data_IF_936035393253
#
_entry.id   IF_936035393253
#
_cell.length_a   1.000
_cell.length_b   1.000
_cell.length_c   1.000
_cell.angle_alpha   90.00
_cell.angle_beta   90.00
_cell.angle_gamma   90.00
#
_symmetry.space_group_name_H-M   'P 1'
#
loop_
_entity.id
_entity.type
_entity.pdbx_description
1 polymer ?
#
# COMPACT_ATOMS: atom_id res chain seq x y z
N UNK A 1 2.22 2.50 3.20
CA UNK A 1 1.82 4.04 3.18
C UNK A 1 0.61 3.67 3.13
N UNK A 2 0.05 3.73 4.79
CA UNK A 2 -1.50 4.21 5.16
C UNK A 2 -2.20 5.17 3.99
N UNK A 3 -3.82 4.64 3.28
CA UNK A 3 -4.49 5.86 2.90
C UNK A 3 -4.36 6.89 3.58
N UNK A 4 -4.06 8.32 2.85
CA UNK A 4 -3.92 9.35 2.55
C UNK A 4 -5.15 9.66 3.37
N UNK A 5 -5.46 10.71 4.61
CA UNK A 5 -7.10 10.91 4.85
C UNK A 5 -7.55 12.10 4.47
N UNK A 6 -8.28 12.00 3.09
CA UNK A 6 -8.79 12.10 2.52
C UNK A 6 -9.95 13.62 3.22
N UNK A 7 -9.80 14.98 2.53
CA UNK A 7 -10.62 16.39 3.23
C UNK A 7 -11.87 15.82 3.31
N UNK A 8 -12.58 16.06 4.21
CA UNK A 8 -14.15 15.70 4.49
C UNK A 8 -15.06 17.39 4.12
N UNK A 9 -14.66 18.36 4.47
CA UNK A 9 -14.58 19.53 4.71
C UNK A 9 -14.25 20.60 4.96
N UNK A 10 -13.80 21.85 4.72
CA UNK A 10 -13.49 23.07 4.84
C UNK A 10 -14.43 23.97 5.33
N UNK A 11 -14.32 24.75 6.54
CA UNK A 11 -14.89 26.11 6.74
C UNK A 11 -13.81 27.38 6.68
N UNK A 12 -14.13 28.67 6.66
CA UNK A 12 -13.65 29.76 7.14
C UNK A 12 -14.60 30.51 7.67
N UNK A 13 -13.87 30.90 8.92
CA UNK A 13 -14.19 32.26 9.65
C UNK A 13 -13.16 33.36 9.83
N UNK A 14 -13.02 34.40 9.36
CA UNK A 14 -12.10 35.25 8.83
C UNK A 14 -10.44 34.78 9.06
N UNK A 15 -9.33 34.82 9.71
CA UNK A 15 -8.05 34.41 10.35
C UNK A 15 -8.62 32.74 10.69
N UNK A 16 -9.78 32.15 11.15
CA UNK A 16 -9.46 30.82 11.86
C UNK A 16 -9.83 30.21 10.43
N UNK A 17 -10.22 28.79 10.20
CA UNK A 17 -9.95 27.46 9.53
C UNK A 17 -10.10 26.29 10.12
N UNK A 18 -11.66 25.57 9.64
CA UNK A 18 -11.48 24.51 10.27
C UNK A 18 -11.67 23.86 9.32
N UNK A 19 -10.56 22.23 9.18
CA UNK A 19 -10.33 21.17 8.45
C UNK A 19 -10.89 19.92 9.07
N UNK A 20 -11.71 19.26 8.25
CA UNK A 20 -11.93 18.04 8.62
C UNK A 20 -12.01 16.73 7.67
N UNK A 21 -10.99 15.53 8.21
CA UNK A 21 -10.34 14.57 7.91
C UNK A 21 -11.05 13.27 7.88
N UNK A 22 -11.18 12.14 7.35
CA UNK A 22 -11.44 10.93 7.44
C UNK A 22 -9.82 10.14 7.62
N UNK A 23 -9.35 9.74 8.92
CA UNK A 23 -8.39 9.91 9.99
C UNK A 23 -8.63 8.04 10.45
N UNK A 24 -9.59 7.43 9.71
CA UNK A 24 -10.40 5.93 9.69
C UNK A 24 -8.79 4.91 9.69
N UNK A 25 -8.37 5.52 9.10
CA UNK A 25 -6.85 4.77 7.94
C UNK A 25 -5.84 4.25 9.21
N UNK A 26 -6.04 5.31 9.97
CA UNK A 26 -4.75 5.53 11.19
C UNK A 26 -4.76 4.68 12.31
N UNK A 27 -4.10 4.00 13.21
CA UNK A 27 -4.35 2.97 14.26
C UNK A 27 -3.17 3.80 15.04
N UNK A 28 -3.62 3.19 16.52
CA UNK A 28 -2.91 3.28 17.63
C UNK A 28 -1.49 2.34 17.74
N UNK A 29 -1.11 1.44 16.59
CA UNK A 29 -0.51 0.39 16.59
C UNK A 29 0.67 0.84 15.46
N UNK A 30 0.38 2.67 15.37
CA UNK A 30 1.21 2.95 14.33
C UNK A 30 2.23 4.10 14.97
N UNK A 31 3.19 4.56 14.97
CA UNK A 31 4.46 5.03 15.07
C UNK A 31 3.85 6.53 13.93
N UNK A 32 3.82 7.56 14.38
CA UNK A 32 3.80 8.77 13.35
C UNK A 32 5.19 9.73 13.52
N UNK A 33 6.13 9.61 12.53
CA UNK A 33 7.21 10.00 12.65
C UNK A 33 7.12 11.33 12.35
N UNK A 34 6.33 11.97 11.52
CA UNK A 34 5.90 13.01 10.66
C UNK A 34 4.39 13.30 10.52
N UNK A 35 3.87 14.55 10.68
CA UNK A 35 2.54 14.77 9.91
C UNK A 35 2.44 16.22 9.54
N UNK A 36 2.62 16.33 8.23
CA UNK A 36 2.62 17.80 7.62
C UNK A 36 1.13 18.47 6.77
N UNK A 37 0.79 19.59 7.46
CA UNK A 37 -0.37 19.95 6.64
C UNK A 37 -0.04 20.90 5.64
N UNK A 38 -0.61 20.64 4.51
CA UNK A 38 -0.42 21.35 3.74
C UNK A 38 -1.39 22.26 2.96
N UNK A 39 -1.58 23.66 3.03
CA UNK A 39 -2.64 24.47 2.65
C UNK A 39 -2.00 25.75 1.37
N UNK A 40 -3.42 25.51 0.60
CA UNK A 40 -3.40 26.30 -0.88
C UNK A 40 -4.14 27.37 -1.08
N UNK A 41 -4.48 28.17 0.12
CA UNK A 41 -5.75 28.37 -0.16
C UNK A 41 -5.29 30.62 -0.22
N UNK A 42 -5.98 30.65 -1.65
CA UNK A 42 -5.80 32.24 -2.11
C UNK A 42 -6.07 33.27 -1.08
N UNK A 43 -7.19 33.43 0.21
CA UNK A 43 -7.03 33.93 1.25
C UNK A 43 -5.67 34.08 2.18
N UNK A 44 -5.16 33.07 2.85
CA UNK A 44 -3.78 32.82 3.26
C UNK A 44 -2.65 32.97 2.91
N UNK A 45 -2.65 34.09 2.04
CA UNK A 45 -1.69 35.23 1.49
C UNK A 45 -1.07 36.31 2.01
N UNK A 46 -2.44 36.80 2.59
CA UNK A 46 -2.35 38.08 3.40
C UNK A 46 -2.35 38.07 5.09
N UNK A 47 -2.48 36.67 5.56
CA UNK A 47 -2.66 36.39 6.98
C UNK A 47 -1.53 36.31 7.65
N UNK A 48 -0.79 37.43 8.54
CA UNK A 48 0.19 36.78 9.40
C UNK A 48 0.40 35.97 10.36
N UNK A 49 -0.96 35.35 10.67
CA UNK A 49 -1.39 34.27 11.69
C UNK A 49 -2.68 33.73 11.29
N UNK A 50 -2.19 32.11 11.10
CA UNK A 50 -3.94 31.56 10.41
C UNK A 50 -4.23 30.54 11.91
N UNK A 51 -5.21 30.28 12.68
CA UNK A 51 -5.52 29.71 13.12
C UNK A 51 -6.07 28.20 12.41
N UNK A 52 -5.69 27.25 12.56
CA UNK A 52 -6.17 25.85 11.90
C UNK A 52 -6.87 24.94 12.77
N UNK A 53 -8.30 24.83 12.88
CA UNK A 53 -8.78 23.89 13.57
C UNK A 53 -8.65 22.06 12.77
N UNK A 54 -8.49 20.84 13.39
CA UNK A 54 -8.50 20.14 12.88
C UNK A 54 -9.13 18.96 13.05
N UNK A 55 -10.15 18.32 12.95
CA UNK A 55 -10.83 17.43 13.04
C UNK A 55 -11.31 15.81 12.20
N UNK A 56 -11.28 14.91 12.80
CA UNK A 56 -11.54 13.77 12.48
C UNK A 56 -13.20 13.53 12.10
N UNK A 57 -13.33 13.00 10.47
CA UNK A 57 -14.84 12.54 10.84
C UNK A 57 -15.25 11.90 9.64
N UNK A 58 -15.89 10.30 10.43
CA UNK A 58 -16.41 9.48 9.39
C UNK A 58 -17.22 9.66 9.15
N UNK A 59 -17.79 9.27 7.48
CA UNK A 59 -18.52 9.44 6.44
C UNK A 59 -19.45 8.02 6.64
N UNK A 60 -20.51 7.81 7.50
CA UNK A 60 -21.43 6.86 7.65
C UNK A 60 -22.54 8.13 6.98
N UNK A 61 -23.80 6.81 6.80
CA UNK A 61 -24.58 6.81 6.00
C UNK A 61 -25.89 7.21 7.24
N UNK A 62 -26.25 8.53 7.21
CA UNK A 62 -26.98 9.30 8.28
C UNK A 62 -28.72 8.58 8.41
N UNK A 63 -28.99 8.16 9.08
CA UNK A 63 -30.60 8.18 9.56
C UNK A 63 -31.23 9.39 9.14
N UNK A 64 -32.35 9.26 9.07
CA UNK A 64 -33.36 10.58 8.22
C UNK A 64 -33.66 11.18 9.67
N UNK A 65 -33.52 11.13 10.30
CA UNK A 65 -33.48 12.22 11.79
C UNK A 65 -32.56 12.98 11.82
N UNK A 66 -31.82 13.48 11.20
CA UNK A 66 -30.76 14.93 11.37
C UNK A 66 -29.51 14.98 12.24
N UNK A 67 -29.74 14.02 13.28
CA UNK A 67 -28.00 14.51 13.89
C UNK A 67 -27.16 13.43 13.27
N UNK A 68 -25.98 13.85 12.67
CA UNK A 68 -25.15 13.22 11.97
C UNK A 68 -23.43 13.88 11.43
N UNK A 69 -23.17 13.94 13.03
CA UNK A 69 -22.00 14.25 13.04
C UNK A 69 -20.62 13.73 14.28
N UNK A 70 -20.31 12.59 13.96
CA UNK A 70 -19.55 12.47 14.87
C UNK A 70 -18.29 13.04 14.36
N UNK A 71 -17.91 14.26 14.62
CA UNK A 71 -16.82 15.26 14.26
C UNK A 71 -15.97 15.30 15.57
N UNK A 72 -14.68 14.55 15.75
CA UNK A 72 -13.99 14.72 16.97
C UNK A 72 -12.63 15.46 16.44
N UNK A 73 -12.70 16.53 17.50
CA UNK A 73 -11.72 17.54 17.48
C UNK A 73 -10.53 16.95 18.07
N UNK A 74 -9.39 17.21 17.48
CA UNK A 74 -7.79 16.77 17.89
C UNK A 74 -6.99 17.94 18.08
N UNK A 75 -7.35 19.32 17.90
CA UNK A 75 -6.60 20.25 18.36
C UNK A 75 -6.65 21.96 17.38
N UNK A 76 -5.58 22.73 17.92
CA UNK A 76 -5.65 24.03 16.89
C UNK A 76 -4.48 24.18 16.64
N UNK A 77 -3.52 24.23 15.47
CA UNK A 77 -2.43 24.47 14.91
C UNK A 77 -2.35 26.36 14.56
N UNK A 78 -1.72 26.59 15.77
CA UNK A 78 -1.42 28.43 15.07
C UNK A 78 -0.02 28.22 14.68
N UNK A 79 0.20 29.16 13.77
CA UNK A 79 1.48 29.77 13.32
C UNK A 79 1.62 30.56 11.88
N UNK A 80 2.53 31.14 12.27
CA UNK A 80 3.23 32.04 10.81
C UNK A 80 3.40 30.92 9.55
N UNK A 81 2.82 30.31 8.48
CA UNK A 81 3.04 29.80 7.63
C UNK A 81 4.55 29.73 6.91
N UNK A 82 5.56 28.80 7.06
CA UNK A 82 6.84 29.18 6.53
C UNK A 82 6.86 29.10 5.44
N UNK A 83 7.23 29.80 4.03
CA UNK A 83 7.13 29.94 2.80
C UNK A 83 8.26 29.46 2.26
N UNK A 84 7.30 28.53 1.36
CA UNK A 84 8.39 27.47 0.64
C UNK A 84 7.95 28.02 -0.17
N UNK A 85 9.26 27.89 -1.80
CA UNK A 85 9.08 28.34 -3.19
C UNK A 85 7.71 28.10 -4.27
N UNK A 86 6.95 27.00 -3.86
CA UNK A 86 5.43 27.36 -3.51
C UNK A 86 4.55 27.58 -2.83
N UNK A 87 3.50 28.09 -3.41
CA UNK A 87 2.31 28.79 -3.11
C UNK A 87 1.39 27.70 -2.10
N UNK A 88 2.20 26.63 -1.58
CA UNK A 88 1.70 26.25 -0.22
C UNK A 88 2.34 26.49 0.96
N UNK A 89 1.46 26.48 2.12
CA UNK A 89 1.73 26.68 3.21
C UNK A 89 2.12 25.50 3.86
N UNK A 90 2.63 24.80 4.76
CA UNK A 90 3.00 23.68 5.55
C UNK A 90 2.87 24.08 7.39
N UNK A 91 2.25 23.36 7.96
CA UNK A 91 2.03 23.27 8.98
C UNK A 91 2.28 21.71 9.78
N UNK A 92 3.12 21.78 10.71
CA UNK A 92 3.74 20.62 11.46
C UNK A 92 2.80 20.73 12.50
N UNK A 93 1.66 18.96 12.04
CA UNK A 93 1.00 18.51 13.08
C UNK A 93 0.96 17.05 13.59
N UNK A 94 2.59 17.31 13.68
CA UNK A 94 2.84 15.44 14.04
C UNK A 94 2.48 15.16 15.69
N UNK A 95 2.76 16.43 16.61
CA UNK A 95 2.72 15.95 18.36
C UNK A 95 1.15 16.36 18.23
N UNK A 96 0.05 17.03 17.17
CA UNK A 96 -1.54 16.92 17.67
C UNK A 96 -1.95 15.32 17.47
N UNK A 97 -1.45 14.65 16.03
CA UNK A 97 -1.68 13.13 15.58
C UNK A 97 -1.04 12.43 16.47
N UNK A 98 -0.19 12.58 16.63
CA UNK A 98 0.56 11.21 18.25
C UNK A 98 -0.25 11.40 18.94
N UNK A 99 -0.82 12.74 19.95
CA UNK A 99 -1.18 12.31 21.32
C UNK A 99 -3.26 12.15 21.25
N UNK A 100 -3.33 12.36 19.77
CA UNK A 100 -4.46 11.58 19.45
C UNK A 100 -4.69 10.28 19.04
N UNK A 101 -3.38 9.49 18.80
CA UNK A 101 -3.21 8.34 18.24
C UNK A 101 -2.65 7.47 19.59
N UNK A 102 -2.13 7.93 20.47
CA UNK A 102 -1.53 7.56 21.92
C UNK A 102 -2.71 8.03 22.84
N UNK A 103 -3.55 8.66 23.07
CA UNK A 103 -4.33 8.47 24.04
C UNK A 103 -5.59 7.87 24.01
N UNK A 104 -4.97 7.15 25.68
CA UNK A 104 -5.88 6.01 26.16
C UNK A 104 -6.77 7.37 26.99
N UNK A 105 -7.92 7.96 26.44
CA UNK A 105 -8.76 8.83 27.36
C UNK A 105 -9.49 8.16 28.51
N UNK A 106 -9.73 8.23 29.57
CA UNK A 106 -10.39 7.41 30.43
C UNK A 106 -11.66 7.90 30.11
N UNK A 107 -12.94 7.20 30.37
CA UNK A 107 -14.29 7.38 30.24
C UNK A 107 -14.61 8.02 31.28
N UNK A 108 -14.81 9.35 31.75
CA UNK A 108 -14.37 10.62 33.18
C UNK A 108 -14.68 11.83 32.87
N UNK A 109 -14.06 12.25 31.65
CA UNK A 109 -14.06 13.54 31.44
C UNK A 109 -14.51 14.16 30.12
N UNK A 110 -15.59 13.88 29.75
CA UNK A 110 -16.39 14.33 28.78
C UNK A 110 -16.39 15.82 29.37
N UNK A 111 -15.32 16.56 29.16
CA UNK A 111 -15.88 18.11 29.51
C UNK A 111 -16.67 18.91 27.91
N UNK A 112 -17.84 18.69 28.57
CA UNK A 112 -18.66 19.70 27.40
C UNK A 112 -18.22 21.29 27.68
N UNK A 113 -17.75 21.41 26.88
CA UNK A 113 -17.70 22.50 26.19
C UNK A 113 -18.75 23.11 25.77
N UNK A 114 -19.82 23.96 26.53
CA UNK A 114 -20.72 24.78 25.60
C UNK A 114 -20.40 25.48 24.90
N UNK A 115 -20.33 25.55 23.58
CA UNK A 115 -19.71 26.63 23.39
C UNK A 115 -20.87 27.80 23.18
N UNK A 116 -20.52 28.68 24.39
CA UNK A 116 -21.11 30.26 24.20
C UNK A 116 -20.37 30.96 23.16
N UNK A 117 -20.68 31.02 22.60
CA UNK A 117 -20.28 31.75 20.97
C UNK A 117 -21.17 31.28 19.98
N UNK A 118 -22.59 31.93 20.00
CA UNK A 118 -23.59 32.22 19.21
C UNK A 118 -23.01 32.45 17.13
N UNK A 119 -22.90 30.90 16.75
CA UNK A 119 -22.52 30.59 14.93
C UNK A 119 -23.49 29.61 14.81
N UNK A 120 -24.42 29.14 14.51
CA UNK A 120 -25.33 28.22 14.16
C UNK A 120 -24.06 27.55 12.52
N UNK A 121 -24.08 26.09 12.86
CA UNK A 121 -23.67 24.86 12.10
C UNK A 121 -24.11 25.75 10.91
N UNK A 122 -23.44 26.41 9.66
CA UNK A 122 -24.19 26.56 8.36
C UNK A 122 -23.80 25.70 7.60
N UNK A 123 -24.86 25.05 6.89
CA UNK A 123 -24.89 23.53 6.07
C UNK A 123 -23.76 23.54 5.20
N UNK A 124 -23.15 22.27 4.56
CA UNK A 124 -21.72 22.03 4.32
C UNK A 124 -22.17 22.55 2.70
N UNK A 125 -21.48 23.50 2.35
CA UNK A 125 -21.09 24.22 1.01
C UNK A 125 -20.32 23.68 0.65
N UNK A 126 -20.86 22.95 -1.40
CA UNK A 126 -20.30 22.17 -2.16
C UNK A 126 -18.63 21.96 -1.97
N UNK A 127 -17.80 20.67 -1.91
CA UNK A 127 -16.81 20.56 -1.94
C UNK A 127 -16.46 20.46 -3.70
N UNK A 128 -16.35 20.78 -4.32
CA UNK A 128 -15.90 21.14 -5.88
C UNK A 128 -14.55 21.20 -5.98
N UNK A 129 -14.15 22.18 -5.39
CA UNK A 129 -12.88 23.12 -5.69
C UNK A 129 -12.05 23.41 -4.77
N UNK A 130 -11.71 22.78 -3.57
CA UNK A 130 -11.16 22.55 -2.33
C UNK A 130 -10.50 21.35 -1.95
N UNK A 131 -10.73 19.94 -2.39
CA UNK A 131 -9.69 18.95 -2.73
C UNK A 131 -8.41 19.26 -3.11
N UNK A 132 -8.07 19.83 -4.00
CA UNK A 132 -6.58 19.97 -4.76
C UNK A 132 -6.05 21.01 -4.00
N UNK A 133 -6.49 21.74 -2.97
CA UNK A 133 -5.88 22.80 -1.97
C UNK A 133 -5.89 22.48 -0.56
N UNK A 134 -5.95 21.55 -0.10
CA UNK A 134 -5.38 21.20 1.41
C UNK A 134 -5.34 19.27 1.35
N UNK A 135 -3.84 18.91 2.04
CA UNK A 135 -3.40 17.74 2.09
C UNK A 135 -2.70 17.91 3.51
N UNK A 136 -3.11 16.46 3.88
CA UNK A 136 -2.48 16.07 5.30
C UNK A 136 -1.72 14.79 4.90
N UNK A 137 0.03 15.39 4.84
CA UNK A 137 0.59 13.65 4.63
C UNK A 137 0.90 13.33 6.25
N UNK A 138 0.67 11.97 6.30
CA UNK A 138 1.31 11.36 7.34
C UNK A 138 2.69 10.31 7.09
N UNK A 139 3.14 10.47 7.81
CA UNK A 139 4.57 9.61 7.49
C UNK A 139 4.30 8.91 8.59
N UNK A 140 4.22 7.22 8.92
CA UNK A 140 3.83 6.51 9.98
C UNK A 140 4.25 4.87 9.27
N UNK A 141 5.34 5.09 10.79
CA UNK A 141 5.63 3.37 10.33
C UNK A 141 4.70 2.55 11.23
N UNK A 142 4.69 0.92 10.92
CA UNK A 142 3.78 -0.22 11.69
C UNK A 142 4.74 -0.40 13.04
N UNK A 143 4.35 -0.50 14.04
CA UNK A 143 4.66 -0.57 15.55
C UNK A 143 5.47 -2.42 15.17
N UNK A 144 4.96 -3.52 14.70
CA UNK A 144 5.04 -4.82 13.62
C UNK A 144 5.85 -4.20 12.49
N UNK A 145 7.07 -4.80 12.07
CA UNK A 145 7.16 -4.62 10.53
C UNK A 145 6.01 -6.02 9.90
N UNK A 146 4.88 -5.65 9.93
CA UNK A 146 3.86 -6.55 8.90
C UNK A 146 5.14 -6.88 7.28
N UNK A 147 4.98 -7.50 6.58
CA UNK A 147 5.02 -7.55 5.79
C UNK A 147 4.21 -6.96 4.83
N UNK A 148 4.72 -5.48 4.14
CA UNK A 148 3.75 -4.37 3.60
C UNK A 148 4.42 -5.20 2.35
N UNK A 149 3.71 -5.61 1.27
CA UNK A 149 3.39 -6.01 -0.31
C UNK A 149 2.91 -4.83 -0.98
N UNK A 150 3.19 -4.14 -1.89
CA UNK A 150 3.17 -3.05 -2.67
C UNK A 150 1.64 -3.99 -3.24
N UNK A 151 1.35 -5.66 -3.62
CA UNK A 151 -0.15 -6.12 -3.94
C UNK A 151 -0.82 -5.46 -3.20
N UNK A 152 -0.83 -5.86 -1.69
CA UNK A 152 -2.15 -5.71 -0.43
C UNK A 152 -2.55 -3.84 -0.56
N UNK A 153 -1.04 -3.60 -0.78
CA UNK A 153 -1.37 -1.75 -1.16
C UNK A 153 -1.81 -1.42 -2.38
N UNK A 154 -1.66 -1.98 -3.47
CA UNK A 154 -2.56 -1.49 -4.94
C UNK A 154 -4.02 -2.21 -4.44
N UNK A 155 -4.11 -3.41 -4.33
CA UNK A 155 -5.79 -4.04 -4.07
C UNK A 155 -6.62 -3.34 -2.90
N UNK A 156 -6.13 -2.73 -1.72
CA UNK A 156 -6.52 -1.56 -1.11
C UNK A 156 -6.81 -0.52 -1.01
N UNK A 157 -6.08 0.15 -2.47
CA UNK A 157 -6.29 1.71 -3.27
C UNK A 157 -7.84 1.50 -3.65
N UNK A 158 -8.14 2.70 -2.98
CA UNK A 158 -9.15 2.71 -4.19
C UNK A 158 -9.25 3.63 -5.40
N UNK A 159 -8.07 3.76 -5.76
CA UNK A 159 -8.10 4.26 -7.23
C UNK A 159 -7.65 3.40 -8.46
N UNK A 160 -7.31 2.35 -7.62
CA UNK A 160 -7.10 1.23 -8.75
C UNK A 160 -8.31 0.21 -8.88
N UNK A 161 -9.61 0.36 -8.06
CA UNK A 161 -10.78 -0.13 -7.72
C UNK A 161 -11.69 0.32 -8.97
N UNK A 162 -11.21 1.69 -9.12
CA UNK A 162 -12.66 2.73 -10.01
C UNK A 162 -12.77 2.49 -11.45
N UNK A 163 -11.32 1.56 -11.88
CA UNK A 163 -11.28 1.42 -13.43
C UNK A 163 -12.17 -0.15 -13.64
N UNK A 164 -12.83 -1.21 -12.64
CA UNK A 164 -13.62 -2.10 -13.15
C UNK A 164 -15.41 -1.72 -12.57
N UNK A 165 -15.21 -0.63 -11.97
CA UNK A 165 -16.80 -0.35 -11.74
C UNK A 165 -17.99 0.88 -12.48
N UNK A 166 -17.43 0.48 -13.79
CA UNK A 166 -18.41 1.23 -15.23
C UNK A 166 -19.15 0.42 -15.99
N UNK A 167 -19.48 -0.66 -15.31
CA UNK A 167 -20.57 -1.74 -16.17
C UNK A 167 -21.56 -2.01 -15.38
N UNK A 168 -22.39 -1.02 -15.15
CA UNK A 168 -23.93 -0.93 -14.42
C UNK A 168 -24.62 -0.20 -13.65
N UNK A 169 -25.52 0.53 -14.62
CA UNK A 169 -26.59 1.10 -14.71
C UNK A 169 -27.07 1.89 -16.29
N UNK A 170 -27.99 1.11 -16.96
CA UNK A 170 -28.40 2.17 -17.84
C UNK A 170 -29.02 1.11 -18.87
N UNK A 171 -30.21 0.73 -18.96
CA UNK A 171 -30.88 -0.63 -19.26
C UNK A 171 -31.95 0.32 -20.87
N UNK A 172 -31.92 -0.32 -21.95
CA UNK A 172 -32.97 -0.07 -22.80
C UNK A 172 -32.61 1.17 -23.73
N UNK A 173 -31.88 1.50 -24.69
CA UNK A 173 -32.13 1.27 -26.12
C UNK A 173 -31.09 1.25 -27.05
N UNK A 174 -30.93 0.26 -27.82
CA UNK A 174 -30.35 0.04 -29.42
C UNK A 174 -29.51 -1.52 -29.21
N UNK A 175 -31.33 -1.99 -29.36
CA UNK A 175 -31.05 -3.97 -29.96
C UNK A 175 -31.09 -3.57 -31.73
N UNK A 176 -30.57 -3.22 -32.83
CA UNK A 176 -30.54 -2.85 -34.06
C UNK A 176 -30.23 -2.36 -34.76
N UNK A 177 -29.02 -2.60 -34.55
CA UNK A 177 -28.25 -2.72 -36.07
C UNK A 177 -27.31 -3.34 -36.36
N UNK A 178 -27.04 -4.85 -36.29
CA UNK A 178 -26.17 -5.45 -36.90
C UNK A 178 -25.29 -5.01 -38.65
N UNK A 179 -23.55 -4.96 -38.84
CA UNK A 179 -23.27 -4.89 -39.75
C UNK A 179 -23.18 -3.61 -40.43
N UNK A 180 -22.20 -3.51 -40.99
CA UNK A 180 -21.54 -2.67 -41.93
C UNK A 180 -21.18 -1.20 -41.33
N UNK A 181 -19.70 -1.41 -40.85
CA UNK A 181 -18.59 -0.58 -41.77
C UNK A 181 -17.08 -0.74 -40.88
N UNK A 182 -16.04 -0.43 -41.44
CA UNK A 182 -15.09 -0.88 -41.19
C UNK A 182 -14.12 -0.40 -40.89
N UNK A 183 -12.81 -0.63 -39.77
CA UNK A 183 -11.51 -0.30 -39.76
C UNK A 183 -10.81 1.38 -39.75
N UNK A 184 -10.81 1.28 -38.60
CA UNK A 184 -9.62 2.01 -37.99
C UNK A 184 -8.76 1.11 -36.78
N UNK A 185 -7.56 0.67 -37.25
CA UNK A 185 -6.80 0.64 -36.95
C UNK A 185 -6.58 0.30 -34.78
N UNK A 186 -7.48 -0.53 -34.71
CA UNK A 186 -6.81 -1.91 -33.34
C UNK A 186 -5.28 -2.54 -33.68
N UNK A 187 -4.30 -2.05 -33.13
CA UNK A 187 -3.34 -2.92 -33.51
C UNK A 187 -3.92 -4.64 -32.30
N UNK A 188 -4.12 -5.03 -32.67
CA UNK A 188 -4.05 -6.39 -31.58
C UNK A 188 -3.41 -6.78 -30.99
N UNK A 189 -4.34 -7.42 -29.52
CA UNK A 189 -3.35 -8.04 -29.03
C UNK A 189 -2.43 -9.41 -29.04
N UNK A 190 -1.45 -8.97 -29.24
CA UNK A 190 -0.39 -9.85 -29.90
C UNK A 190 -0.87 -11.61 -29.33
N UNK A 191 -1.28 -12.57 -29.98
CA UNK A 191 -1.86 -13.66 -29.53
C UNK A 191 -0.52 -14.17 -28.28
N UNK A 192 -0.93 -14.91 -27.09
CA UNK A 192 0.34 -15.02 -26.25
C UNK A 192 1.07 -16.27 -26.69
N UNK A 193 2.30 -15.76 -27.29
CA UNK A 193 3.22 -16.78 -27.97
C UNK A 193 3.66 -17.63 -27.08
N UNK A 194 3.08 -19.13 -27.59
CA UNK A 194 3.98 -19.89 -27.06
C UNK A 194 4.31 -20.32 -25.93
N UNK A 195 3.70 -20.08 -24.81
CA UNK A 195 3.64 -20.51 -22.87
C UNK A 195 2.45 -21.57 -22.46
N UNK A 196 2.04 -21.26 -23.37
CA UNK A 196 0.87 -21.75 -23.07
C UNK A 196 0.51 -23.44 -22.11
N UNK A 197 2.15 -23.90 -22.38
CA UNK A 197 2.37 -24.91 -22.16
C UNK A 197 3.72 -25.48 -21.16
N UNK A 198 4.38 -24.50 -20.23
CA UNK A 198 5.78 -24.28 -19.42
C UNK A 198 4.42 -24.00 -17.97
N UNK A 199 5.27 -24.79 -16.89
CA UNK A 199 4.53 -24.58 -15.37
C UNK A 199 5.02 -23.30 -14.93
N UNK A 200 3.88 -23.02 -14.78
CA UNK A 200 4.22 -22.06 -13.17
C UNK A 200 5.32 -21.82 -11.85
N UNK A 201 6.23 -21.15 -11.59
CA UNK A 201 7.17 -21.36 -11.06
C UNK A 201 7.16 -22.31 -9.43
N UNK A 202 7.57 -23.62 -9.21
CA UNK A 202 7.49 -24.33 -8.66
C UNK A 202 8.75 -24.55 -8.34
N UNK A 203 8.72 -25.18 -7.11
CA UNK A 203 9.43 -26.88 -7.00
C UNK A 203 9.51 -27.65 -7.63
N UNK A 204 10.80 -28.12 -7.73
CA UNK A 204 10.70 -29.97 -8.33
C UNK A 204 11.92 -30.18 -8.20
N UNK A 205 11.68 -31.93 -7.84
CA UNK A 205 12.76 -32.46 -7.64
C UNK A 205 14.32 -32.54 -8.20
N UNK A 206 15.45 -32.58 -7.21
CA UNK A 206 16.67 -32.58 -7.69
C UNK A 206 16.99 -33.13 -7.03
N UNK A 207 17.62 -34.51 -7.52
CA UNK A 207 18.13 -35.61 -6.20
C UNK A 207 19.71 -35.23 -6.62
N UNK A 208 20.84 -34.83 -5.45
CA UNK A 208 22.40 -35.10 -5.66
C UNK A 208 22.51 -36.47 -4.81
N UNK A 209 23.67 -37.01 -6.03
CA UNK A 209 23.95 -38.37 -5.66
C UNK A 209 25.84 -38.24 -5.30
N UNK A 210 26.18 -37.98 -4.13
CA UNK A 210 27.67 -37.62 -3.88
C UNK A 210 28.47 -38.63 -4.82
N UNK A 211 28.35 -39.92 -4.71
CA UNK A 211 28.81 -40.82 -5.75
C UNK A 211 29.28 -40.59 -7.12
N UNK A 212 27.97 -39.79 -7.62
CA UNK A 212 28.08 -39.29 -9.26
C UNK A 212 28.82 -37.53 -9.34
N UNK A 213 28.94 -37.11 -8.08
CA UNK A 213 29.81 -35.87 -8.10
C UNK A 213 30.85 -35.90 -7.93
N UNK A 214 31.58 -37.21 -7.32
CA UNK A 214 33.01 -37.23 -7.15
C UNK A 214 33.50 -37.14 -5.48
N UNK A 215 32.10 -37.09 -4.79
CA UNK A 215 32.17 -36.70 -3.38
C UNK A 215 32.39 -37.77 -2.55
N UNK A 216 31.67 -38.87 -3.16
CA UNK A 216 31.26 -39.90 -2.60
C UNK A 216 32.52 -40.82 -1.66
N UNK A 217 33.55 -40.50 -2.27
CA UNK A 217 34.46 -41.31 -0.95
C UNK A 217 34.70 -40.41 0.48
N UNK A 218 34.34 -39.04 -0.06
CA UNK A 218 34.94 -38.70 1.67
C UNK A 218 33.22 -37.76 2.09
N UNK A 219 32.61 -38.23 1.83
CA UNK A 219 30.96 -38.00 2.45
C UNK A 219 30.86 -39.58 2.84
N UNK A 220 30.25 -39.86 3.77
CA UNK A 220 29.63 -41.10 4.58
C UNK A 220 27.98 -41.04 4.70
N UNK A 221 27.78 -39.72 4.85
CA UNK A 221 26.31 -39.80 5.02
C UNK A 221 25.57 -37.95 5.06
N UNK A 222 24.61 -37.50 4.37
CA UNK A 222 23.70 -38.36 3.82
C UNK A 222 24.68 -38.93 2.18
N UNK A 223 24.18 -40.20 1.05
CA UNK A 223 24.90 -40.71 -0.09
C UNK A 223 24.27 -39.94 -0.41
N UNK A 224 22.74 -39.50 -1.02
CA UNK A 224 22.26 -39.23 -1.87
C UNK A 224 21.07 -38.22 -0.48
N UNK A 225 20.50 -37.25 -1.67
CA UNK A 225 19.78 -36.39 -0.53
C UNK A 225 18.96 -35.53 -2.09
N UNK A 226 17.49 -34.87 -1.51
CA UNK A 226 16.84 -34.40 -2.48
C UNK A 226 17.30 -32.51 -2.50
N UNK A 227 17.98 -32.10 -2.80
CA UNK A 227 18.28 -30.82 -2.89
C UNK A 227 17.01 -29.66 -3.17
N UNK A 228 16.37 -30.20 -4.28
CA UNK A 228 15.34 -29.65 -5.08
C UNK A 228 16.28 -28.53 -6.05
N UNK A 229 15.11 -28.17 -7.12
CA UNK A 229 15.61 -26.62 -7.59
C UNK A 229 14.01 -26.10 -8.16
N UNK A 230 14.34 -24.85 -8.49
CA UNK A 230 13.18 -23.63 -9.05
C UNK A 230 13.07 -23.83 -9.94
N UNK A 231 11.97 -24.46 -11.09
CA UNK A 231 11.72 -24.11 -12.15
C UNK A 231 10.11 -23.77 -12.67
N UNK A 232 9.98 -23.18 -13.49
CA UNK A 232 8.92 -22.49 -14.44
C UNK A 232 8.55 -21.73 -14.50
N UNK A 233 7.49 -21.12 -15.20
CA UNK A 233 7.65 -19.26 -15.14
C UNK A 233 6.74 -18.69 -14.34
N UNK A 234 7.32 -17.62 -14.51
CA UNK A 234 6.96 -16.18 -13.62
C UNK A 234 5.75 -15.42 -14.31
N UNK A 235 4.22 -15.61 -13.68
CA UNK A 235 3.11 -14.50 -14.38
C UNK A 235 3.42 -13.41 -13.99
N UNK A 236 2.77 -12.42 -15.07
CA UNK A 236 2.78 -11.14 -15.14
C UNK A 236 2.01 -10.83 -15.58
N UNK A 237 1.17 -9.79 -14.39
CA UNK A 237 1.72 -9.64 -13.22
C UNK A 237 1.79 -10.40 -12.19
N UNK A 238 2.45 -10.39 -11.23
CA UNK A 238 3.07 -11.61 -10.16
C UNK A 238 2.03 -11.54 -9.22
N UNK A 239 1.16 -12.06 -8.41
CA UNK A 239 0.92 -12.23 -7.62
C UNK A 239 1.15 -12.89 -6.07
N UNK A 240 0.77 -13.06 -5.31
CA UNK A 240 1.26 -12.79 -3.69
C UNK A 240 1.15 -14.45 -3.65
N UNK A 241 1.17 -15.34 -4.37
CA UNK A 241 1.08 -16.92 -4.77
C UNK A 241 2.58 -17.37 -4.14
N UNK A 242 3.57 -16.59 -5.18
CA UNK A 242 4.64 -16.54 -5.96
C UNK A 242 5.55 -15.82 -5.12
N UNK A 243 5.24 -15.45 -4.07
CA UNK A 243 6.51 -14.55 -2.60
C UNK A 243 6.95 -13.57 -3.61
N UNK A 244 6.57 -13.11 -4.13
CA UNK A 244 7.29 -11.79 -5.06
C UNK A 244 7.95 -10.79 -4.13
N UNK A 245 9.38 -10.36 -4.13
CA UNK A 245 9.77 -8.89 -3.06
C UNK A 245 9.13 -7.75 -3.96
N UNK A 246 8.67 -6.42 -3.06
CA UNK A 246 8.07 -5.50 -3.74
C UNK A 246 8.90 -5.24 -5.26
N UNK A 247 10.18 -5.24 -5.60
CA UNK A 247 11.27 -5.06 -7.01
C UNK A 247 10.36 -6.18 -8.13
N UNK A 248 10.06 -7.64 -7.59
CA UNK A 248 9.73 -8.08 -8.00
C UNK A 248 8.53 -8.08 -8.87
N UNK A 249 7.28 -7.91 -8.09
CA UNK A 249 6.03 -6.87 -8.28
C UNK A 249 6.65 -6.04 -9.35
N UNK A 250 6.86 -4.99 -9.33
CA UNK A 250 7.15 -3.55 -10.03
C UNK A 250 7.55 -3.77 -11.45
N UNK A 251 8.68 -5.31 -11.68
CA UNK A 251 9.10 -5.63 -12.75
C UNK A 251 8.24 -6.56 -13.71
N UNK A 252 7.60 -6.78 -12.69
CA UNK A 252 6.47 -7.88 -13.40
C UNK A 252 5.50 -7.05 -14.29
N UNK A 253 4.85 -5.72 -13.52
CA UNK A 253 4.43 -4.54 -14.08
C UNK A 253 5.11 -3.69 -15.31
N UNK A 254 6.07 -3.33 -15.03
CA UNK A 254 6.94 -2.97 -16.06
C UNK A 254 7.19 -3.93 -17.09
N UNK A 255 7.19 -5.30 -17.02
CA UNK A 255 7.27 -6.14 -18.00
C UNK A 255 5.99 -6.38 -18.89
N UNK A 256 4.85 -5.84 -17.84
CA UNK A 256 3.32 -6.22 -18.46
C UNK A 256 3.14 -4.95 -19.68
N UNK A 257 3.45 -3.71 -18.92
CA UNK A 257 2.94 -2.55 -20.00
C UNK A 257 4.43 -1.51 -20.79
N UNK A 258 5.54 -2.51 -20.73
CA UNK A 258 6.89 -1.93 -21.07
C UNK A 258 7.75 -3.59 -21.56
N UNK A 259 8.09 -4.26 -22.28
CA UNK A 259 8.12 -5.53 -22.40
C UNK A 259 9.74 -5.70 -23.07
N UNK A 260 10.13 -4.59 -23.42
CA UNK A 260 11.50 -4.13 -23.88
C UNK A 260 12.19 -3.42 -23.06
N UNK A 261 12.02 -3.22 -21.67
CA UNK A 261 12.71 -2.75 -21.12
C UNK A 261 13.21 -3.31 -19.66
N UNK A 262 12.60 -4.03 -19.45
CA UNK A 262 13.18 -4.90 -18.35
C UNK A 262 12.92 -6.63 -18.50
N UNK A 263 13.83 -7.83 -17.96
CA UNK A 263 13.28 -8.82 -18.33
C UNK A 263 12.10 -9.57 -17.31
N UNK A 264 11.50 -10.42 -17.38
CA UNK A 264 10.53 -11.12 -16.43
C UNK A 264 11.61 -11.72 -15.50
N UNK A 265 10.75 -11.79 -14.36
CA UNK A 265 10.94 -11.91 -12.53
C UNK A 265 11.30 -13.64 -13.01
N UNK A 266 12.56 -14.28 -12.26
CA UNK A 266 13.12 -15.12 -12.03
C UNK A 266 12.75 -16.36 -10.84
N UNK A 267 12.50 -17.50 -11.34
CA UNK A 267 11.62 -18.65 -10.91
C UNK A 267 13.01 -19.10 -9.79
N UNK A 268 12.87 -18.45 -8.47
CA UNK A 268 14.50 -18.61 -7.49
C UNK A 268 13.58 -19.13 -5.73
N UNK A 269 14.64 -19.60 -5.22
CA UNK A 269 14.36 -20.19 -3.84
C UNK A 269 14.18 -18.80 -2.91
N UNK A 270 13.29 -19.10 -2.51
CA UNK A 270 11.99 -18.02 -1.36
C UNK A 270 12.43 -18.61 0.06
N UNK A 271 12.67 -19.72 0.43
CA UNK A 271 13.34 -20.71 1.45
C UNK A 271 13.69 -22.03 1.48
N UNK A 272 14.88 -22.11 2.20
CA UNK A 272 15.77 -22.82 1.90
C UNK A 272 16.56 -23.75 3.54
N UNK A 273 16.20 -24.82 3.69
CA UNK A 273 16.77 -25.50 4.83
C UNK A 273 18.31 -25.92 4.68
N UNK A 274 18.69 -26.20 6.25
CA UNK A 274 19.81 -26.97 6.16
C UNK A 274 20.44 -28.47 5.99
N UNK A 275 21.17 -29.17 6.10
CA UNK A 275 21.78 -30.28 5.62
C UNK A 275 22.81 -30.74 6.41
N UNK A 276 22.49 -31.53 7.87
CA UNK A 276 23.72 -32.06 8.60
C UNK A 276 24.21 -33.28 7.65
N UNK A 277 25.72 -33.34 7.47
CA UNK A 277 26.51 -34.13 7.18
C UNK A 277 27.23 -34.92 7.43
N UNK A 278 27.90 -35.33 7.82
CA UNK A 278 28.75 -36.59 7.68
C UNK A 278 30.14 -36.90 6.83
N UNK A 279 30.94 -36.86 6.77
CA UNK A 279 32.62 -36.83 6.16
C UNK A 279 34.00 -36.81 7.25
N UNK A 280 34.83 -37.54 6.12
CA UNK A 280 36.02 -37.50 6.28
C UNK A 280 36.90 -36.08 6.54
N UNK A 281 37.44 -35.36 7.53
CA UNK A 281 38.14 -34.41 7.34
C UNK A 281 39.47 -34.42 8.24
N UNK A 282 40.65 -34.48 7.18
CA UNK A 282 42.03 -34.65 7.73
C UNK A 282 41.96 -35.71 8.57
N UNK A 283 41.48 -36.92 8.30
CA UNK A 283 41.54 -38.41 9.03
C UNK A 283 40.74 -39.02 9.86
N UNK A 284 39.86 -38.04 10.00
CA UNK A 284 38.95 -38.31 11.43
C UNK A 284 37.46 -37.83 10.43
N UNK A 285 36.43 -38.58 11.18
CA UNK A 285 35.05 -38.47 10.77
C UNK A 285 33.97 -37.39 11.68
N UNK A 286 33.86 -36.13 10.81
CA UNK A 286 33.22 -35.30 11.49
C UNK A 286 31.78 -35.29 10.95
N UNK A 287 30.96 -34.61 12.08
CA UNK A 287 29.62 -34.17 11.80
C UNK A 287 29.08 -32.84 11.23
N UNK A 288 28.63 -31.80 10.31
CA UNK A 288 28.93 -30.56 10.33
C UNK A 288 27.09 -30.22 9.79
N UNK A 289 26.77 -28.73 10.33
CA UNK A 289 25.17 -28.93 9.79
C UNK A 289 25.84 -27.40 8.48
N UNK A 290 25.02 -27.54 7.56
CA UNK A 290 25.47 -26.71 6.53
C UNK A 290 24.49 -25.85 6.01
N UNK A 291 24.40 -24.85 5.81
CA UNK A 291 23.01 -24.04 5.71
C UNK A 291 22.74 -24.08 4.35
N UNK A 292 21.31 -23.76 3.90
CA UNK A 292 20.77 -23.23 2.44
C UNK A 292 21.08 -24.71 1.34
N UNK A 293 20.85 -25.56 2.05
CA UNK A 293 21.09 -27.03 1.22
C UNK A 293 20.13 -27.26 0.34
N UNK A 294 19.16 -27.48 1.21
CA UNK A 294 17.65 -28.01 0.15
C UNK A 294 16.51 -26.69 0.51
N UNK A 295 16.01 -26.70 -0.87
CA UNK A 295 15.28 -25.63 -1.51
C UNK A 295 14.11 -26.46 -0.63
N UNK A 296 12.93 -25.31 -0.33
CA UNK A 296 11.71 -25.98 0.71
C UNK A 296 10.43 -25.03 -0.46
N UNK A 297 11.03 -23.61 -0.71
CA UNK A 297 9.96 -22.78 -1.41
C UNK A 297 10.76 -22.09 -2.31
N UNK A 298 9.98 -22.08 -3.29
CA UNK A 298 10.20 -21.15 -4.79
C UNK A 298 8.80 -19.97 -4.98
N UNK A 299 9.58 -19.11 -5.52
CA UNK A 299 9.15 -17.64 -5.37
C UNK A 299 9.61 -16.72 -6.93
N UNK A 300 9.30 -16.07 -6.55
CA UNK A 300 9.66 -15.08 -8.49
C UNK A 300 10.17 -13.31 -7.77
N UNK A 301 11.25 -13.26 -8.39
CA UNK A 301 12.06 -12.38 -7.54
C UNK A 301 12.82 -11.57 -9.02
#
# INVERSE_FOLDING_TARGET
>A
PSPCPCLSGSLQNGSRWALSFDMSSLSSSQEVSLAQLRVRLPGLSRAHNASLDIYHSQRRRCRPDGSCTHQLFLGTVVGAPSATQASWKVFEVTNLLRSWLHQAVPAGERSRWEANGSAAPAAPGDSGDAADSVLLLVFSKDKSPGEHSLIRTAESSKYIMRESGWRGAGQRRQRRNRMERQRIKGGAPREPSREQGRPLCRRVDMLVDFEQTGWGSWIVYPKKYNAYRCEGLCPSPVDETFKPTNHAYIQSLLQLYKPNLVPCPACSPVKMSPLSMLYYERGEVVVRHHEDMIIEECGCN
#
